data_IF_719759031619
#
_entry.id   IF_719759031619
#
_cell.length_a   1.000
_cell.length_b   1.000
_cell.length_c   1.000
_cell.angle_alpha   90.00
_cell.angle_beta   90.00
_cell.angle_gamma   90.00
#
_symmetry.space_group_name_H-M   'P 1'
#
loop_
_entity.id
_entity.type
_entity.pdbx_description
1 polymer ?
#
# COMPACT_ATOMS: atom_id res chain seq x y z
N UNK A 1 4.62 20.33 -8.63
CA UNK A 1 3.83 19.50 -7.70
C UNK A 1 4.10 18.13 -8.06
N UNK A 2 5.02 16.97 -7.77
CA UNK A 2 5.16 16.09 -7.95
C UNK A 2 3.90 15.15 -8.40
N UNK A 3 4.09 14.64 -9.45
CA UNK A 3 3.00 13.57 -9.78
C UNK A 3 2.80 12.11 -9.06
N UNK A 4 1.62 11.53 -8.59
CA UNK A 4 1.18 10.65 -7.93
C UNK A 4 2.02 9.91 -9.21
N UNK A 5 2.33 8.20 -8.88
CA UNK A 5 2.64 7.19 -9.90
C UNK A 5 1.28 7.27 -10.69
N UNK A 6 1.41 6.62 -12.21
CA UNK A 6 0.36 6.50 -12.90
C UNK A 6 -0.60 5.41 -12.54
N UNK A 7 -1.56 5.14 -12.33
CA UNK A 7 -2.39 4.39 -12.32
C UNK A 7 -2.84 3.58 -13.58
N UNK A 8 -2.65 4.49 -15.02
CA UNK A 8 -3.26 4.09 -16.20
C UNK A 8 -2.53 2.66 -16.17
N UNK A 9 -3.74 1.43 -17.02
CA UNK A 9 -3.46 -0.20 -16.83
C UNK A 9 -2.86 -0.78 -15.82
N UNK A 10 -2.99 -0.37 -14.21
CA UNK A 10 -3.11 -1.28 -13.75
C UNK A 10 -4.64 -2.07 -13.53
N UNK A 11 -4.13 -3.35 -13.52
CA UNK A 11 -5.58 -4.58 -12.68
C UNK A 11 -6.14 -3.64 -11.42
N UNK A 12 -6.79 -3.66 -11.03
CA UNK A 12 -7.75 -3.18 -9.61
C UNK A 12 -7.42 -4.57 -9.26
N UNK A 13 -8.20 -5.04 -9.97
CA UNK A 13 -9.21 -6.91 -9.48
C UNK A 13 -7.77 -7.51 -8.78
N UNK A 14 -6.82 -7.90 -9.46
CA UNK A 14 -5.56 -8.58 -9.03
C UNK A 14 -4.89 -7.70 -8.01
N UNK A 15 -4.66 -6.56 -8.14
CA UNK A 15 -4.15 -5.38 -6.83
C UNK A 15 -4.59 -5.83 -5.55
N UNK A 16 -6.21 -6.05 -5.59
CA UNK A 16 -7.43 -6.51 -4.33
C UNK A 16 -7.71 -7.68 -4.46
N UNK A 17 -6.53 -9.25 -5.03
CA UNK A 17 -7.61 -9.88 -4.88
C UNK A 17 -7.38 -10.98 -3.52
N UNK A 18 -6.13 -10.25 -2.76
CA UNK A 18 -5.90 -10.98 -1.38
C UNK A 18 -6.43 -9.89 -0.23
N UNK A 19 -6.83 -8.58 -0.63
CA UNK A 19 -7.30 -7.91 0.58
C UNK A 19 -8.91 -7.55 0.41
N UNK A 20 -9.75 -8.90 -0.28
CA UNK A 20 -11.36 -8.71 -1.01
C UNK A 20 -11.46 -9.16 1.12
N UNK A 21 -10.82 -9.63 1.76
CA UNK A 21 -11.73 -10.15 2.96
C UNK A 21 -11.78 -8.38 3.76
N UNK A 22 -11.02 -7.49 3.47
CA UNK A 22 -11.38 -6.48 3.69
C UNK A 22 -11.90 -5.32 3.19
N UNK A 23 -11.73 -5.22 2.14
CA UNK A 23 -12.62 -4.49 1.21
C UNK A 23 -13.20 -5.30 -0.18
N UNK A 24 -14.56 -5.78 0.38
CA UNK A 24 -15.51 -6.76 -0.49
C UNK A 24 -16.41 -5.67 -1.30
N UNK A 25 -16.20 -4.57 -1.10
CA UNK A 25 -17.51 -3.53 -2.13
C UNK A 25 -16.58 -3.25 -3.17
N UNK A 26 -17.66 -3.36 -4.07
CA UNK A 26 -17.03 -2.40 -5.39
C UNK A 26 -16.66 -0.92 -5.17
N UNK A 27 -15.20 -0.90 -5.84
CA UNK A 27 -14.20 0.60 -5.78
C UNK A 27 -13.39 0.95 -7.17
N UNK A 28 -13.39 1.91 -7.78
CA UNK A 28 -12.51 2.57 -8.46
C UNK A 28 -10.73 3.03 -7.86
N UNK A 29 -10.47 2.46 -9.17
CA UNK A 29 -8.82 3.08 -8.52
C UNK A 29 -8.52 4.61 -8.45
N UNK A 30 -8.70 5.47 -7.44
CA UNK A 30 -7.99 6.78 -8.36
C UNK A 30 -6.55 7.01 -8.01
N UNK A 31 -6.03 6.65 -7.17
CA UNK A 31 -4.35 6.62 -6.88
C UNK A 31 -4.26 5.78 -6.05
N UNK A 32 -2.12 5.83 -6.24
CA UNK A 32 -1.45 4.68 -5.40
C UNK A 32 -0.27 5.54 -5.16
N UNK A 33 0.34 5.16 -3.95
CA UNK A 33 1.57 6.08 -3.11
C UNK A 33 2.51 4.80 -3.67
N UNK A 34 3.72 5.35 -3.53
CA UNK A 34 5.07 4.46 -3.75
C UNK A 34 5.37 3.49 -2.86
N UNK A 35 4.95 3.39 -2.11
CA UNK A 35 4.42 1.47 -1.01
C UNK A 35 3.53 0.50 -1.75
N UNK A 36 2.89 1.00 -2.58
CA UNK A 36 1.71 -0.02 -2.81
C UNK A 36 0.59 0.66 -2.03
N UNK A 37 0.48 1.51 -1.22
CA UNK A 37 -1.17 1.85 -0.88
C UNK A 37 -1.91 2.54 -1.82
N UNK A 38 -3.24 2.04 -1.97
CA UNK A 38 -4.55 2.40 -2.75
C UNK A 38 -5.80 3.43 -1.81
N UNK A 39 -5.31 4.44 -2.89
CA UNK A 39 -6.89 5.21 -2.34
C UNK A 39 -7.96 4.97 -3.66
N UNK A 40 -8.97 4.59 -3.08
CA UNK A 40 -10.08 3.84 -3.88
C UNK A 40 -11.34 4.64 -3.62
N UNK A 41 -12.07 4.94 -4.91
CA UNK A 41 -13.47 5.45 -4.63
C UNK A 41 -14.59 4.39 -4.77
N UNK A 42 -15.79 4.77 -3.77
CA UNK A 42 -16.65 3.65 -3.56
C UNK A 42 -17.88 4.18 -4.80
N UNK A 43 -18.70 3.54 -4.44
CA UNK A 43 -19.96 3.68 -5.79
C UNK A 43 -20.56 5.17 -5.15
N UNK A 44 -20.51 5.44 -3.87
CA UNK A 44 -21.32 6.58 -2.91
C UNK A 44 -20.46 8.19 -3.75
N UNK A 45 -18.96 7.84 -4.04
CA UNK A 45 -18.35 8.65 -4.36
C UNK A 45 -17.19 8.86 -3.06
N UNK A 46 -17.30 8.59 -2.38
CA UNK A 46 -16.74 8.21 -1.17
C UNK A 46 -14.96 7.60 -1.16
N UNK A 47 -14.15 8.27 -0.82
CA UNK A 47 -12.53 7.70 -1.17
C UNK A 47 -12.06 7.08 -0.04
N UNK A 48 -11.74 5.60 -0.11
CA UNK A 48 -10.94 4.95 1.14
C UNK A 48 -9.63 4.70 0.57
N UNK A 49 -8.77 5.12 1.83
CA UNK A 49 -7.18 4.62 1.44
C UNK A 49 -6.91 3.09 2.43
N UNK A 50 -6.57 2.44 1.45
CA UNK A 50 -6.01 1.26 1.45
C UNK A 50 -4.55 0.96 2.03
N UNK A 51 -3.92 0.84 3.28
CA UNK A 51 -2.79 1.05 3.92
C UNK A 51 -2.24 0.00 4.10
N UNK A 52 -1.59 -0.61 2.72
CA UNK A 52 -1.35 -2.01 3.11
C UNK A 52 0.21 -2.44 3.81
N UNK A 53 0.21 -1.50 4.40
CA UNK A 53 1.56 -1.69 5.35
C UNK A 53 1.45 -1.61 6.51
N UNK A 54 -0.06 -1.28 7.03
CA UNK A 54 -0.80 -1.43 8.25
C UNK A 54 -1.79 -2.05 8.63
N UNK A 55 -2.29 -2.52 7.08
CA UNK A 55 -3.35 -3.67 7.18
C UNK A 55 -4.63 -2.94 7.06
N UNK A 56 -5.12 -1.95 6.91
CA UNK A 56 -6.29 -1.05 7.56
C UNK A 56 -6.56 -0.35 6.42
N UNK A 57 -7.99 -0.35 6.53
CA UNK A 57 -9.06 0.78 5.23
C UNK A 57 -9.83 1.17 6.11
N UNK A 58 -9.73 2.68 5.57
CA UNK A 58 -10.06 3.75 6.17
C UNK A 58 -11.17 4.96 5.44
N UNK A 59 -11.68 5.32 5.32
CA UNK A 59 -12.74 6.45 4.35
C UNK A 59 -11.92 7.75 5.01
N UNK A 60 -11.15 8.60 4.13
CA UNK A 60 -10.45 9.47 4.03
C UNK A 60 -11.05 10.81 3.78
N UNK A 61 -12.00 10.74 2.76
CA UNK A 61 -12.62 11.83 2.16
C UNK A 61 -13.98 11.76 1.54
N UNK A 62 -15.07 12.33 1.56
CA UNK A 62 -16.47 12.32 1.43
C UNK A 62 -16.36 12.35 -0.24
N UNK A 63 -15.91 12.69 -0.68
CA UNK A 63 -15.32 13.31 -2.32
C UNK A 63 -14.41 12.64 -2.56
N UNK A 64 -13.80 12.81 -4.16
CA UNK A 64 -12.77 12.96 -5.25
C UNK A 64 -11.83 14.25 -5.05
N UNK A 65 -12.92 15.01 -5.03
CA UNK A 65 -12.83 16.88 -4.64
C UNK A 65 -11.98 17.07 -3.48
N UNK A 66 -12.55 16.64 -2.43
CA UNK A 66 -12.08 16.67 -1.31
C UNK A 66 -10.50 15.91 -1.13
N UNK A 67 -10.57 14.95 -1.59
CA UNK A 67 -8.89 14.11 -1.42
C UNK A 67 -8.18 14.67 -1.96
N UNK A 68 -8.44 15.21 -3.52
CA UNK A 68 -7.19 16.01 -4.12
C UNK A 68 -6.83 17.60 -3.35
N UNK A 69 -7.48 17.98 -2.52
CA UNK A 69 -7.17 19.31 -1.75
C UNK A 69 -7.29 19.27 -0.55
N UNK A 70 -7.37 17.56 0.02
CA UNK A 70 -6.34 17.74 1.08
C UNK A 70 -5.00 16.66 1.30
N UNK A 71 -4.94 16.31 -0.27
CA UNK A 71 -3.06 15.87 -0.90
C UNK A 71 -2.13 17.51 -0.91
N UNK A 72 -2.90 18.96 -1.50
CA UNK A 72 -1.95 19.55 -1.67
C UNK A 72 -1.48 20.33 -0.07
N UNK A 73 -2.19 19.28 1.20
CA UNK A 73 -1.59 20.12 2.65
C UNK A 73 -0.57 19.42 3.46
N UNK A 74 0.48 19.67 3.78
CA UNK A 74 1.08 18.80 4.85
C UNK A 74 0.18 19.13 6.05
N UNK A 75 0.03 18.29 7.05
CA UNK A 75 0.83 17.16 7.24
C UNK A 75 -0.04 16.06 6.21
N UNK A 76 -1.17 15.77 6.02
CA UNK A 76 -1.85 15.23 5.13
C UNK A 76 -1.08 14.73 4.24
N UNK A 77 -0.13 15.39 3.57
CA UNK A 77 -0.09 14.46 2.10
C UNK A 77 1.38 13.89 2.57
N UNK A 78 1.95 14.26 3.81
CA UNK A 78 2.60 13.44 3.75
C UNK A 78 2.37 12.03 4.51
N UNK A 79 1.42 12.04 5.56
CA UNK A 79 1.20 10.98 5.62
C UNK A 79 0.31 9.95 4.67
N UNK A 80 0.03 10.69 3.49
CA UNK A 80 -0.79 9.42 2.72
C UNK A 80 0.33 9.06 1.88
N UNK A 81 1.40 9.78 1.07
CA UNK A 81 2.53 9.72 0.10
C UNK A 81 4.02 9.13 1.63
N UNK A 82 3.90 9.48 2.25
CA UNK A 82 5.56 9.40 2.97
C UNK A 82 6.85 9.85 2.14
N UNK A 83 6.45 10.81 1.31
CA UNK A 83 7.39 11.58 0.26
C UNK A 83 8.95 11.25 1.25
N UNK A 84 9.27 11.59 2.24
CA UNK A 84 10.69 12.19 2.70
C UNK A 84 11.03 10.04 2.85
N UNK A 85 10.35 9.20 3.24
CA UNK A 85 10.82 8.09 3.28
C UNK A 85 10.95 7.39 1.61
N UNK A 86 9.64 8.12 0.89
CA UNK A 86 10.50 7.82 -0.56
C UNK A 86 11.71 8.50 -1.23
N UNK A 87 11.87 9.74 -1.16
CA UNK A 87 13.51 10.42 -1.48
C UNK A 87 14.38 9.90 -0.49
N UNK A 88 14.14 9.31 0.45
CA UNK A 88 15.41 8.70 0.84
C UNK A 88 15.82 7.50 0.64
N UNK A 89 14.80 6.89 0.14
CA UNK A 89 14.72 5.24 -0.93
C UNK A 89 15.68 5.70 -2.48
N UNK A 90 15.31 6.87 -2.77
CA UNK A 90 15.37 7.49 -4.21
C UNK A 90 16.94 7.90 -3.53
N UNK A 91 17.47 8.36 -2.75
CA UNK A 91 19.12 8.92 -2.25
C UNK A 91 19.79 7.56 -2.38
N UNK A 92 19.35 6.00 -2.18
CA UNK A 92 20.06 5.30 -2.34
C UNK A 92 19.88 3.79 -3.53
N UNK A 93 18.98 4.55 -4.36
CA UNK A 93 19.15 4.34 -5.96
C UNK A 93 17.45 3.18 -5.95
N UNK A 94 16.63 3.66 -4.96
CA UNK A 94 15.69 2.92 -4.51
C UNK A 94 14.20 3.96 -5.70
N UNK A 95 14.38 3.47 -6.70
CA UNK A 95 13.41 4.25 -7.82
C UNK A 95 12.22 3.79 -8.10
N UNK A 96 11.33 2.92 -7.89
CA UNK A 96 10.12 2.15 -8.08
C UNK A 96 9.39 3.07 -9.40
N UNK A 97 9.30 2.13 -11.13
CA UNK A 97 8.46 2.64 -12.19
C UNK A 97 7.08 2.24 -11.60
N UNK A 98 5.97 2.95 -12.59
CA UNK A 98 4.52 2.38 -12.73
C UNK A 98 3.73 1.51 -12.26
N UNK A 99 4.80 0.17 -12.34
CA UNK A 99 4.59 -1.19 -11.91
C UNK A 99 5.35 -1.49 -10.52
N UNK A 100 5.82 -0.87 -9.92
CA UNK A 100 6.75 -1.09 -8.83
C UNK A 100 6.08 -0.60 -7.67
N UNK A 101 7.06 -0.80 -6.38
CA UNK A 101 6.44 -0.09 -5.13
C UNK A 101 7.87 -0.39 -4.36
N UNK A 102 8.14 0.58 -3.69
CA UNK A 102 8.71 -0.11 -2.25
C UNK A 102 8.65 -0.98 -1.30
N UNK A 103 9.01 -2.10 -0.86
CA UNK A 103 8.80 -3.03 0.26
C UNK A 103 9.51 -2.68 1.55
N UNK A 104 9.37 -3.47 2.59
CA UNK A 104 10.79 -3.55 3.62
C UNK A 104 10.42 -4.92 3.65
N UNK A 105 12.08 -5.31 3.61
CA UNK A 105 12.58 -6.43 3.78
C UNK A 105 11.64 -7.30 5.09
N UNK A 106 11.59 -6.82 6.32
CA UNK A 106 10.88 -6.81 7.66
C UNK A 106 9.29 -5.94 7.56
N UNK A 107 8.34 -6.18 7.19
CA UNK A 107 7.32 -6.20 6.94
C UNK A 107 6.94 -5.10 8.03
N UNK A 108 6.50 -3.59 7.63
CA UNK A 108 6.24 -2.43 8.88
C UNK A 108 5.10 -2.80 9.87
N UNK A 109 4.49 -4.20 10.14
CA UNK A 109 3.42 -4.75 11.14
C UNK A 109 4.27 -5.11 11.97
N UNK A 110 5.49 -5.52 11.92
CA UNK A 110 6.30 -5.77 12.60
C UNK A 110 7.42 -5.34 13.70
N UNK A 111 7.40 -5.37 14.96
CA UNK A 111 8.01 -4.43 15.83
C UNK A 111 9.67 -4.17 15.66
N UNK A 112 10.43 -5.31 14.91
CA UNK A 112 11.73 -5.43 14.27
C UNK A 112 11.99 -4.25 12.76
N UNK A 113 10.64 -4.06 12.64
CA UNK A 113 10.59 -3.10 11.29
C UNK A 113 10.99 -1.49 11.10
N UNK A 114 11.43 -0.96 10.30
CA UNK A 114 11.94 -0.32 10.68
C UNK A 114 11.74 0.86 8.91
N UNK A 115 11.05 2.21 8.32
CA UNK A 115 11.14 2.46 7.30
C UNK A 115 12.50 3.07 6.79
N UNK A 116 13.59 2.44 6.95
CA UNK A 116 15.11 2.89 6.53
C UNK A 116 15.56 2.42 5.44
N UNK A 117 16.14 2.92 4.39
CA UNK A 117 16.43 2.44 3.19
C UNK A 117 17.48 0.76 3.02
N UNK A 118 18.34 0.43 4.28
CA UNK A 118 18.46 -0.84 4.79
C UNK A 118 17.51 -2.05 4.46
N UNK A 119 16.20 -1.70 4.71
CA UNK A 119 15.20 -2.60 5.27
C UNK A 119 14.51 -2.28 3.60
N UNK A 120 15.02 -1.68 2.90
CA UNK A 120 14.32 -1.06 1.82
C UNK A 120 14.32 -2.04 0.61
N UNK A 121 13.73 -2.44 -0.27
CA UNK A 121 13.79 -3.01 -1.61
C UNK A 121 12.76 -2.32 -2.78
N UNK A 122 13.07 -2.62 -4.10
CA UNK A 122 12.07 -2.53 -5.38
C UNK A 122 11.92 -3.72 -5.42
N UNK A 123 10.07 -3.56 -5.49
CA UNK A 123 9.38 -4.90 -5.58
C UNK A 123 8.88 -4.15 -6.58
N UNK A 124 8.06 -5.64 -7.51
CA UNK A 124 6.71 -5.69 -8.13
C UNK A 124 5.67 -5.13 -7.28
N UNK A 125 4.26 -4.50 -7.89
CA UNK A 125 3.76 -3.89 -7.22
C UNK A 125 2.56 -4.78 -6.84
N UNK A 126 2.06 -5.57 -7.66
CA UNK A 126 0.91 -6.68 -7.53
C UNK A 126 1.55 -7.96 -6.45
N UNK A 127 2.81 -8.33 -6.51
CA UNK A 127 3.70 -9.23 -6.03
C UNK A 127 3.42 -8.60 -4.61
N UNK A 128 3.83 -7.68 -4.29
CA UNK A 128 4.06 -6.66 -2.78
C UNK A 128 3.08 -6.77 -2.12
N UNK A 129 1.94 -6.14 -2.67
CA UNK A 129 0.44 -6.03 -2.67
C UNK A 129 -0.40 -7.10 -2.21
N UNK A 130 -0.37 -7.92 -2.92
CA UNK A 130 -0.71 -9.60 -2.77
C UNK A 130 -0.57 -10.21 -1.46
N UNK A 131 1.18 -10.08 -1.88
CA UNK A 131 1.51 -10.48 -0.29
C UNK A 131 1.36 -9.85 1.38
N UNK A 132 1.07 -8.57 0.90
CA UNK A 132 0.47 -7.82 2.32
C UNK A 132 -0.81 -7.99 2.62
N UNK A 133 -1.39 -8.17 1.56
CA UNK A 133 -2.94 -8.60 1.68
C UNK A 133 -3.49 -10.00 2.74
N UNK A 134 -2.07 -11.18 2.17
CA UNK A 134 -2.29 -12.34 2.73
C UNK A 134 -1.84 -12.56 4.08
N UNK A 135 -0.49 -11.70 4.21
CA UNK A 135 0.31 -11.69 5.48
C UNK A 135 -0.76 -10.75 6.32
N UNK A 136 -1.78 -10.11 6.41
CA UNK A 136 -2.58 -8.98 7.08
C UNK A 136 -3.67 -10.24 7.24
N UNK A 137 -4.23 -10.69 6.40
CA UNK A 137 -5.29 -11.70 6.70
C UNK A 137 -4.82 -12.60 7.33
N UNK A 138 -3.92 -13.59 7.50
CA UNK A 138 -3.41 -13.96 8.70
C UNK A 138 -3.06 -13.68 9.82
N UNK A 139 -2.94 -12.27 10.10
CA UNK A 139 -2.95 -11.82 11.64
C UNK A 139 -3.70 -11.10 12.30
N UNK A 140 -5.15 -10.64 11.24
CA UNK A 140 -5.87 -9.86 11.39
C UNK A 140 -6.56 -10.27 12.96
N UNK A 141 -6.38 -11.47 13.42
CA UNK A 141 -7.20 -11.60 14.68
C UNK A 141 -5.99 -11.58 16.02
N UNK A 142 -4.55 -11.27 15.98
CA UNK A 142 -3.44 -11.31 17.02
C UNK A 142 -3.67 -10.29 17.40
N UNK A 143 -3.68 -10.28 18.61
CA UNK A 143 -3.57 -8.94 19.50
C UNK A 143 -2.43 -8.21 19.16
N UNK A 144 -2.22 -7.41 19.22
CA UNK A 144 -0.72 -6.25 19.36
C UNK A 144 0.11 -6.73 20.45
N UNK A 145 1.41 -6.75 19.83
CA UNK A 145 2.33 -7.40 21.10
C UNK A 145 2.82 -9.39 20.33
N UNK A 146 1.38 -9.44 19.93
CA UNK A 146 1.41 -11.42 19.68
C UNK A 146 2.25 -11.67 19.21
N UNK A 147 2.66 -12.83 19.40
CA UNK A 147 3.56 -13.42 18.23
C UNK A 147 2.82 -14.32 17.27
N UNK A 148 3.01 -14.53 16.17
CA UNK A 148 2.94 -15.05 14.70
C UNK A 148 3.73 -15.91 14.06
N UNK A 149 2.94 -17.10 13.67
CA UNK A 149 3.83 -17.60 12.66
C UNK A 149 3.44 -17.48 10.85
N UNK A 150 3.98 -17.23 10.08
CA UNK A 150 3.72 -16.87 8.89
C UNK A 150 3.63 -18.31 8.43
N UNK A 151 2.54 -18.62 7.61
CA UNK A 151 2.72 -19.81 6.03
C UNK A 151 3.13 -19.16 4.77
N UNK A 152 4.16 -18.85 4.49
CA UNK A 152 4.92 -18.74 3.21
C UNK A 152 4.43 -19.77 2.02
N UNK A 153 3.43 -19.58 1.39
CA UNK A 153 2.80 -20.71 0.31
C UNK A 153 4.16 -20.63 -0.78
N UNK A 154 4.15 -21.76 -1.36
CA UNK A 154 5.46 -22.04 -1.85
C UNK A 154 5.03 -20.94 -2.86
N UNK A 155 6.86 -20.64 -3.50
CA UNK A 155 6.66 -19.68 -4.49
C UNK A 155 6.13 -19.97 -5.97
N UNK A 156 5.32 -19.36 -6.49
CA UNK A 156 4.49 -19.49 -8.41
C UNK A 156 5.58 -20.53 -9.02
N UNK A 157 5.69 -21.20 -9.34
CA UNK A 157 6.35 -22.26 -9.79
C UNK A 157 7.35 -21.03 -11.28
N UNK A 158 8.57 -20.68 -11.53
CA UNK A 158 9.00 -19.70 -12.24
C UNK A 158 8.35 -20.09 -13.54
N UNK A 159 8.10 -19.76 -14.48
CA UNK A 159 7.21 -19.60 -15.71
C UNK A 159 8.39 -19.69 -16.76
#
# INVERSE_FOLDING_TARGET
MEELFSIDQLDLERLLKEWRWLCPQPVTLLARNGFGDLFLRTAEGKVLWLDVGGGTLSEVADSESVFRDLLKHAPQRELWLAEAVLEAGARHGLKPNNVQCIGFKIPIVFAESAAVPDNAYVADLYEQVSFLGDLHRQIADTPDGGKVRLRIGAPPARR
#
